data_IF_814342394637
#
_entry.id   IF_814342394637
#
_cell.length_a   1.000
_cell.length_b   1.000
_cell.length_c   1.000
_cell.angle_alpha   90.00
_cell.angle_beta   90.00
_cell.angle_gamma   90.00
#
_symmetry.space_group_name_H-M   'P 1'
#
loop_
_entity.id
_entity.type
_entity.pdbx_description
1 polymer ?
#
# COMPACT_ATOMS: atom_id res chain seq x y z
N UNK A 1 6.43 17.00 14.79
CA UNK A 1 7.26 16.36 13.29
C UNK A 1 6.32 15.29 12.68
N UNK A 2 6.32 14.91 11.65
CA UNK A 2 5.43 14.16 10.91
C UNK A 2 5.76 12.70 10.52
N UNK A 3 5.22 11.77 10.78
CA UNK A 3 5.57 10.15 10.35
C UNK A 3 4.95 9.99 9.27
N UNK A 4 4.94 9.39 8.19
CA UNK A 4 4.13 9.04 7.16
C UNK A 4 4.51 7.20 7.21
N UNK A 5 3.44 6.71 7.06
CA UNK A 5 3.32 4.72 7.03
C UNK A 5 2.45 4.68 6.13
N UNK A 6 3.45 3.96 4.96
CA UNK A 6 2.99 3.15 3.93
C UNK A 6 2.05 2.00 4.30
N UNK A 7 0.45 2.45 3.56
CA UNK A 7 -0.25 1.14 3.40
C UNK A 7 -0.27 -0.32 2.72
N UNK A 8 0.07 0.02 1.47
CA UNK A 8 0.77 -1.12 0.73
C UNK A 8 1.99 -1.49 1.06
N UNK A 9 2.47 -3.00 1.25
CA UNK A 9 3.43 -3.24 1.90
C UNK A 9 3.94 -3.24 2.90
N UNK A 10 3.47 -2.57 4.18
CA UNK A 10 3.83 -2.19 5.79
C UNK A 10 2.81 -2.71 6.28
N UNK A 11 1.27 -2.59 6.18
CA UNK A 11 0.02 -2.63 6.61
C UNK A 11 -0.51 -4.15 5.98
N UNK A 12 -0.43 -3.91 4.49
CA UNK A 12 -1.33 -4.26 4.00
C UNK A 12 -0.18 -5.18 2.56
N UNK A 13 -0.87 -6.68 2.13
CA UNK A 13 -0.14 -7.30 1.32
C UNK A 13 -1.26 -7.57 0.16
N UNK A 14 -1.34 -6.12 -0.64
CA UNK A 14 -1.86 -5.76 -1.81
C UNK A 14 -1.25 -6.37 -2.79
N UNK A 15 -0.16 -7.31 -3.41
CA UNK A 15 0.39 -7.84 -4.29
C UNK A 15 0.08 -9.74 -4.45
N UNK A 16 0.17 -10.31 -3.21
CA UNK A 16 -0.64 -11.44 -3.04
C UNK A 16 -2.10 -11.26 -3.32
N UNK A 17 -2.78 -10.32 -2.29
CA UNK A 17 -3.72 -10.23 -3.24
C UNK A 17 -4.93 -10.18 -4.18
N UNK A 18 -3.84 -9.31 -5.32
CA UNK A 18 -4.00 -9.10 -6.73
C UNK A 18 -4.43 -10.54 -7.15
N UNK A 19 -2.84 -11.42 -7.04
CA UNK A 19 -2.76 -12.38 -7.68
C UNK A 19 -3.60 -13.51 -7.57
N UNK A 20 -4.37 -13.76 -5.94
CA UNK A 20 -5.06 -14.41 -5.68
C UNK A 20 -6.99 -14.09 -6.55
N UNK A 21 -6.91 -12.85 -6.19
CA UNK A 21 -8.25 -12.46 -7.33
C UNK A 21 -8.02 -12.54 -8.73
N UNK A 22 -6.89 -12.33 -9.84
CA UNK A 22 -6.88 -12.47 -10.76
C UNK A 22 -7.24 -14.00 -11.38
N UNK A 23 -6.53 -15.09 -10.37
CA UNK A 23 -6.60 -16.22 -9.95
C UNK A 23 -8.46 -16.91 -9.93
N UNK A 24 -9.11 -15.73 -9.22
CA UNK A 24 -10.29 -16.56 -8.91
C UNK A 24 -10.89 -15.37 -10.37
N UNK A 25 -10.66 -14.52 -10.51
CA UNK A 25 -11.83 -13.67 -11.10
C UNK A 25 -11.67 -14.16 -12.91
N UNK A 26 -10.63 -14.48 -13.32
CA UNK A 26 -9.98 -14.99 -14.51
C UNK A 26 -10.37 -16.14 -14.70
N UNK A 27 -9.99 -17.24 -13.69
CA UNK A 27 -9.72 -18.82 -13.76
C UNK A 27 -8.38 -19.01 -14.37
N UNK A 28 -7.67 -18.35 -14.64
CA UNK A 28 -5.86 -18.51 -15.22
C UNK A 28 -5.33 -18.38 -14.24
N UNK A 29 -3.78 -18.93 -13.95
CA UNK A 29 -2.85 -18.60 -13.03
C UNK A 29 -2.53 -17.67 -13.84
N UNK A 30 -1.56 -16.94 -12.37
CA UNK A 30 -0.25 -16.14 -13.16
C UNK A 30 0.70 -16.91 -13.87
N UNK A 31 1.22 -15.76 -14.79
CA UNK A 31 2.11 -16.55 -16.05
C UNK A 31 3.61 -16.38 -15.18
N UNK A 32 3.73 -15.70 -14.11
CA UNK A 32 4.77 -15.50 -13.69
C UNK A 32 4.47 -15.21 -11.28
N UNK A 33 5.41 -15.65 -10.86
CA UNK A 33 5.83 -15.31 -9.66
C UNK A 33 4.84 -13.27 -9.34
N UNK A 34 4.47 -12.53 -9.00
CA UNK A 34 3.85 -11.33 -8.97
C UNK A 34 5.07 -10.81 -8.24
N UNK A 35 5.84 -11.66 -6.97
CA UNK A 35 7.04 -10.69 -6.35
C UNK A 35 8.23 -10.94 -7.39
N UNK A 36 8.33 -11.22 -8.32
CA UNK A 36 9.50 -11.52 -9.39
C UNK A 36 9.95 -10.23 -10.39
N UNK A 37 8.70 -9.48 -10.69
CA UNK A 37 8.62 -8.45 -11.55
C UNK A 37 8.22 -7.05 -11.01
N UNK A 38 8.42 -6.43 -11.80
CA UNK A 38 7.66 -4.64 -10.92
C UNK A 38 6.41 -4.81 -12.32
N UNK A 39 6.72 -5.46 -13.38
CA UNK A 39 5.59 -4.64 -14.76
C UNK A 39 4.72 -6.29 -14.39
N UNK A 40 3.43 -6.06 -13.92
CA UNK A 40 2.09 -6.43 -13.86
C UNK A 40 1.79 -7.08 -15.23
N UNK A 41 2.03 -6.51 -16.41
CA UNK A 41 1.52 -7.63 -17.42
C UNK A 41 2.43 -8.76 -17.79
N UNK A 42 3.32 -8.39 -16.81
CA UNK A 42 4.20 -10.32 -17.40
C UNK A 42 3.86 -11.10 -16.02
N UNK A 43 3.20 -10.88 -15.05
CA UNK A 43 2.24 -11.61 -14.18
C UNK A 43 1.01 -12.09 -15.15
N UNK A 44 0.00 -11.04 -14.97
CA UNK A 44 -1.27 -11.32 -15.89
C UNK A 44 -1.24 -10.98 -16.92
N UNK A 45 -2.33 -11.83 -17.55
CA UNK A 45 -2.73 -12.16 -18.92
C UNK A 45 -4.03 -11.16 -19.75
N UNK A 46 -2.98 -9.75 -19.56
CA UNK A 46 -4.05 -8.53 -20.15
C UNK A 46 -3.31 -8.15 -21.08
N UNK A 47 -3.75 -7.67 -22.16
CA UNK A 47 -3.31 -7.33 -23.66
C UNK A 47 -2.65 -5.47 -23.43
N UNK A 48 -3.52 -4.96 -22.33
CA UNK A 48 -2.78 -3.32 -22.56
C UNK A 48 -2.89 -3.25 -21.07
N UNK A 49 -2.73 -2.17 -20.26
CA UNK A 49 -2.20 -1.49 -19.27
C UNK A 49 -3.68 -1.12 -18.65
N UNK A 50 -4.87 -0.66 -20.15
CA UNK A 50 -5.90 -0.22 -19.58
C UNK A 50 -6.66 -1.57 -18.94
N UNK A 51 -6.57 -2.65 -19.46
CA UNK A 51 -7.29 -3.81 -19.03
C UNK A 51 -6.84 -4.22 -18.10
N UNK A 52 -5.49 -4.37 -17.45
CA UNK A 52 -4.85 -4.53 -16.21
C UNK A 52 -5.46 -3.11 -15.43
N UNK A 53 -5.54 -1.89 -15.54
CA UNK A 53 -6.30 -0.65 -14.96
C UNK A 53 -7.76 -1.04 -14.63
N UNK A 54 -8.37 -1.86 -15.53
CA UNK A 54 -9.93 -2.27 -15.30
C UNK A 54 -10.22 -3.00 -13.84
N UNK A 55 -8.92 -4.11 -14.57
CA UNK A 55 -9.22 -4.67 -13.16
C UNK A 55 -8.93 -4.64 -12.14
N UNK A 56 -7.81 -3.75 -11.96
CA UNK A 56 -7.67 -3.65 -10.47
C UNK A 56 -8.51 -2.20 -9.98
N UNK A 57 -8.74 -1.56 -10.36
CA UNK A 57 -9.53 -0.28 -9.91
C UNK A 57 -11.13 -0.22 -10.80
N UNK A 58 -11.56 -1.00 -11.51
CA UNK A 58 -12.52 -0.80 -11.96
C UNK A 58 -13.34 -1.82 -11.34
N UNK A 59 -13.19 -3.21 -11.65
CA UNK A 59 -13.79 -4.43 -11.37
C UNK A 59 -13.65 -4.80 -9.88
N UNK A 60 -12.45 -5.53 -9.96
CA UNK A 60 -12.06 -5.55 -8.43
C UNK A 60 -11.15 -4.83 -7.20
N UNK A 61 -11.79 -3.58 -7.18
CA UNK A 61 -11.30 -2.87 -6.40
C UNK A 61 -11.34 -3.47 -4.48
N UNK A 62 -12.57 -3.71 -4.72
CA UNK A 62 -13.10 -3.72 -3.08
C UNK A 62 -12.32 -5.16 -2.43
N UNK A 63 -12.11 -6.38 -3.45
CA UNK A 63 -11.82 -7.61 -3.37
C UNK A 63 -10.10 -7.05 -3.05
N UNK A 64 -9.97 -6.60 -3.91
CA UNK A 64 -7.89 -6.28 -3.99
C UNK A 64 -7.62 -5.66 -2.59
N UNK A 65 -8.36 -4.38 -2.18
CA UNK A 65 -7.67 -2.93 -1.42
C UNK A 65 -8.82 -3.29 -0.35
N UNK A 66 -9.96 -3.94 -0.49
CA UNK A 66 -10.81 -3.56 0.89
C UNK A 66 -10.82 -5.01 1.53
N UNK A 67 -10.95 -5.93 0.59
CA UNK A 67 -10.75 -7.43 1.47
C UNK A 67 -9.54 -7.67 1.21
N UNK A 68 -8.45 -7.22 1.68
CA UNK A 68 -6.89 -7.59 1.78
C UNK A 68 -6.59 -8.21 3.44
N UNK A 69 -5.35 -8.78 3.06
CA UNK A 69 -5.18 -9.16 4.65
C UNK A 69 -3.34 -8.29 5.12
N UNK A 70 -3.38 -8.45 6.47
CA UNK A 70 -2.26 -7.95 6.99
C UNK A 70 -1.06 -8.27 6.43
N UNK A 71 -0.22 -7.25 5.92
CA UNK A 71 1.74 -7.77 5.57
C UNK A 71 1.53 -8.76 6.44
N UNK A 72 1.64 -8.60 7.90
CA UNK A 72 2.35 -9.56 9.29
C UNK A 72 1.45 -9.51 9.80
N UNK A 73 1.42 -10.69 10.33
CA UNK A 73 0.27 -11.32 11.24
C UNK A 73 -0.12 -9.95 12.58
N UNK A 74 -1.09 -9.51 12.98
CA UNK A 74 -1.00 -8.19 14.16
C UNK A 74 0.05 -6.96 14.50
N UNK A 75 0.36 -7.13 12.51
CA UNK A 75 0.65 -6.09 12.05
C UNK A 75 -0.27 -4.45 12.61
N UNK A 76 -1.55 -4.30 12.65
CA UNK A 76 -2.36 -3.49 13.38
C UNK A 76 -2.28 -3.13 14.37
N UNK A 77 -2.42 -4.75 15.84
CA UNK A 77 -1.91 -4.29 17.07
C UNK A 77 -0.69 -3.52 17.35
N UNK A 78 0.92 -3.84 16.35
CA UNK A 78 1.53 -2.96 16.40
C UNK A 78 1.42 -1.45 16.18
N UNK A 79 0.96 -1.54 15.15
CA UNK A 79 0.36 -0.19 14.32
C UNK A 79 -0.29 1.18 15.71
N UNK A 80 -1.15 0.06 16.33
CA UNK A 80 -1.98 0.60 16.77
C UNK A 80 -1.31 1.03 18.46
N UNK A 81 -0.47 0.49 18.80
CA UNK A 81 0.48 0.58 20.30
C UNK A 81 1.81 1.50 19.49
N UNK A 82 2.08 1.51 18.54
CA UNK A 82 3.19 2.60 18.36
C UNK A 82 2.65 3.98 17.87
N UNK A 83 0.96 4.34 17.40
CA UNK A 83 0.15 5.50 17.61
C UNK A 83 0.06 6.16 18.93
N UNK A 84 -0.74 4.71 19.79
CA UNK A 84 -0.65 5.43 21.11
C UNK A 84 0.33 6.15 22.14
N UNK A 85 1.63 5.42 21.78
CA UNK A 85 2.75 5.54 22.41
C UNK A 85 3.32 7.07 21.95
N UNK A 86 3.30 7.05 20.30
CA UNK A 86 3.70 8.65 19.47
C UNK A 86 2.95 9.78 19.17
N UNK A 87 1.59 9.24 19.39
CA UNK A 87 0.53 10.31 18.84
C UNK A 87 0.81 11.44 19.97
N UNK A 88 1.55 12.20 20.70
CA UNK A 88 1.19 13.15 21.30
C UNK A 88 3.04 13.79 21.06
N UNK A 89 3.40 12.94 20.04
CA UNK A 89 5.22 14.16 20.03
C UNK A 89 5.18 13.90 18.43
N UNK A 90 4.36 13.14 17.87
CA UNK A 90 4.59 13.52 16.72
C UNK A 90 3.02 12.96 15.77
N UNK A 91 2.63 13.95 14.46
CA UNK A 91 1.90 13.56 13.83
C UNK A 91 1.93 12.27 13.02
N UNK A 92 1.07 11.57 12.73
CA UNK A 92 1.09 9.82 12.44
C UNK A 92 0.29 10.03 11.25
N UNK A 93 0.43 9.99 9.94
CA UNK A 93 -0.36 9.42 8.70
C UNK A 93 0.12 8.08 8.39
N UNK A 94 -1.26 7.87 7.84
CA UNK A 94 -0.83 6.93 6.78
C UNK A 94 -1.57 6.74 5.04
N UNK A 95 -0.59 6.86 4.63
CA UNK A 95 -0.01 6.92 3.13
C UNK A 95 -0.33 6.01 2.21
N UNK A 96 -1.22 5.82 0.67
CA UNK A 96 -1.61 5.07 0.50
C UNK A 96 -1.48 5.27 -1.24
N UNK A 97 -0.68 4.81 -2.53
CA UNK A 97 -0.59 5.31 -3.86
C UNK A 97 -1.67 4.73 -4.75
N UNK A 98 -3.34 5.19 -4.24
CA UNK A 98 -4.28 5.13 -4.60
C UNK A 98 -5.32 5.80 -5.65
N UNK A 99 -6.14 5.46 -6.17
CA UNK A 99 -6.84 5.87 -7.13
C UNK A 99 -7.87 5.56 -7.31
N UNK A 100 -9.59 6.53 -7.63
CA UNK A 100 -10.56 5.72 -7.62
C UNK A 100 -11.28 5.05 -7.00
N UNK A 101 -12.05 3.91 -7.16
CA UNK A 101 -12.67 3.09 -5.99
C UNK A 101 -11.67 2.42 -5.17
N UNK A 102 -10.49 1.89 -5.30
CA UNK A 102 -9.76 1.89 -4.08
C UNK A 102 -9.60 2.34 -2.89
N UNK A 103 -9.58 3.88 -3.14
CA UNK A 103 -9.42 4.78 -2.16
C UNK A 103 -10.70 4.25 -1.11
N UNK A 104 -12.01 4.24 -1.30
CA UNK A 104 -13.12 4.02 -0.02
C UNK A 104 -13.06 2.24 -0.07
N UNK A 105 -12.55 1.32 -0.80
CA UNK A 105 -11.73 0.38 -0.33
C UNK A 105 -10.93 0.23 0.34
N UNK A 106 -9.56 0.65 0.91
CA UNK A 106 -8.74 0.90 1.74
C UNK A 106 -9.00 1.39 3.07
N UNK A 107 -10.44 2.09 2.46
CA UNK A 107 -10.68 2.89 3.91
C UNK A 107 -11.69 1.80 4.78
N UNK A 108 -12.36 1.05 3.76
CA UNK A 108 -13.06 -0.16 4.51
C UNK A 108 -11.85 -1.38 5.06
N UNK A 109 -10.34 -1.52 4.30
CA UNK A 109 -9.62 -2.14 4.93
C UNK A 109 -8.98 -1.74 6.85
N UNK A 110 -8.79 -0.47 6.48
CA UNK A 110 -8.72 0.26 7.74
C UNK A 110 -9.59 0.12 8.72
N UNK A 111 -10.74 0.35 8.29
CA UNK A 111 -11.88 0.13 9.40
C UNK A 111 -11.87 -1.67 9.83
N UNK A 112 -11.71 -2.57 9.21
CA UNK A 112 -11.75 -3.75 9.44
C UNK A 112 -10.70 -4.17 10.44
N UNK A 113 -9.35 -3.65 10.34
CA UNK A 113 -8.74 -4.07 10.96
C UNK A 113 -8.63 -3.01 12.52
N UNK A 114 -9.43 -2.52 12.33
CA UNK A 114 -9.55 -1.40 13.82
C UNK A 114 -8.26 -0.47 13.71
N UNK A 115 -7.73 0.28 12.57
CA UNK A 115 -6.91 1.18 12.58
C UNK A 115 -7.34 2.79 13.73
N UNK A 116 -6.36 2.80 14.69
CA UNK A 116 -6.62 4.01 15.45
C UNK A 116 -6.48 5.54 14.88
N UNK A 117 -4.91 4.88 13.66
CA UNK A 117 -4.60 6.26 13.13
C UNK A 117 -5.86 6.40 12.01
N UNK A 118 -6.27 7.79 12.10
CA UNK A 118 -7.14 8.31 11.23
C UNK A 118 -7.01 9.56 9.84
N UNK A 119 -5.53 9.63 10.33
CA UNK A 119 -5.32 10.40 9.24
C UNK A 119 -4.39 10.40 7.84
N UNK A 120 -5.31 10.08 7.10
CA UNK A 120 -5.13 9.29 5.77
C UNK A 120 -5.03 10.41 4.48
N UNK A 121 -3.53 9.88 3.60
CA UNK A 121 -3.48 10.76 2.59
C UNK A 121 -2.88 9.64 1.45
N UNK A 122 -3.76 9.90 0.49
CA UNK A 122 -3.52 9.24 -0.87
C UNK A 122 -2.33 10.25 -1.68
N UNK A 123 -1.88 9.73 -2.73
CA UNK A 123 -0.83 10.57 -3.59
C UNK A 123 -0.51 9.41 -4.85
N UNK A 124 0.15 10.28 -5.41
CA UNK A 124 0.39 9.48 -6.45
C UNK A 124 1.70 9.66 -7.13
N UNK A 125 2.16 9.06 -8.43
CA UNK A 125 3.91 9.04 -8.39
C UNK A 125 4.27 10.39 -8.68
N UNK A 126 3.10 11.43 -9.49
CA UNK A 126 4.09 12.69 -9.59
C UNK A 126 3.63 13.50 -8.15
N UNK A 127 3.55 13.03 -7.38
CA UNK A 127 3.23 14.17 -5.85
C UNK A 127 3.71 13.58 -4.86
N UNK A 128 4.51 12.46 -4.97
CA UNK A 128 5.65 11.83 -4.42
C UNK A 128 6.68 12.84 -3.25
N UNK A 129 6.91 14.17 -4.46
CA UNK A 129 7.67 15.18 -3.82
C UNK A 129 7.07 15.67 -2.96
N UNK A 130 5.93 16.11 -2.67
CA UNK A 130 5.38 16.77 -1.84
C UNK A 130 4.89 16.44 -1.06
N UNK A 131 4.81 14.74 -1.09
CA UNK A 131 4.34 13.88 0.34
C UNK A 131 5.86 14.26 1.08
N UNK A 132 7.34 14.08 0.74
CA UNK A 132 8.12 13.98 1.29
C UNK A 132 8.56 15.51 1.96
N UNK A 133 7.86 16.38 1.58
CA UNK A 133 8.06 17.96 1.72
C UNK A 133 7.19 17.80 3.01
N UNK A 134 6.46 17.21 3.49
CA UNK A 134 5.16 17.13 4.03
C UNK A 134 5.86 16.22 5.12
N UNK A 135 7.16 15.21 5.55
CA UNK A 135 7.35 14.17 5.87
C UNK A 135 8.65 14.43 6.59
N UNK A 136 8.60 13.88 8.17
CA UNK A 136 10.17 14.26 8.43
C UNK A 136 10.81 12.84 8.24
N UNK A 137 10.01 11.57 8.63
CA UNK A 137 10.25 9.90 9.07
C UNK A 137 9.23 9.32 7.91
N UNK A 138 9.81 8.61 6.82
CA UNK A 138 9.04 7.79 6.19
C UNK A 138 9.14 6.44 6.54
N UNK A 139 7.89 5.33 6.69
CA UNK A 139 8.03 4.18 6.82
C UNK A 139 7.44 3.40 5.71
N UNK A 140 8.08 2.82 4.59
CA UNK A 140 7.83 2.01 3.77
C UNK A 140 8.80 0.92 3.26
N UNK A 141 8.15 0.21 2.45
CA UNK A 141 9.49 -0.49 2.08
C UNK A 141 9.46 -0.42 -0.25
N UNK A 142 8.43 0.77 -0.22
CA UNK A 142 8.34 1.53 -2.10
C UNK A 142 9.62 1.82 -2.25
N UNK A 143 10.58 1.55 -2.98
CA UNK A 143 11.90 1.68 -3.90
C UNK A 143 11.12 3.32 -4.20
N UNK A 144 10.60 3.82 -4.94
CA UNK A 144 10.53 5.07 -5.75
C UNK A 144 10.35 6.08 -4.60
N UNK A 145 9.88 5.59 -3.30
CA UNK A 145 9.67 6.81 -2.50
C UNK A 145 11.31 6.77 -1.43
N UNK A 146 11.86 5.71 -1.39
CA UNK A 146 13.42 5.43 -0.65
C UNK A 146 14.06 6.22 -1.60
N UNK A 147 13.99 6.02 -2.88
CA UNK A 147 15.01 6.64 -3.79
C UNK A 147 14.46 8.05 -4.12
N UNK A 148 13.76 8.76 -3.95
CA UNK A 148 13.05 10.26 -3.99
C UNK A 148 13.39 10.76 -2.57
N UNK A 149 13.80 10.16 -1.40
CA UNK A 149 14.33 10.81 -0.04
C UNK A 149 15.00 12.01 -0.11
N UNK A 150 14.64 13.15 0.11
CA UNK A 150 15.55 14.23 0.11
C UNK A 150 16.78 14.25 1.58
N UNK A 151 17.74 14.89 1.34
CA UNK A 151 18.58 15.65 2.54
C UNK A 151 17.65 15.69 3.35
N UNK A 152 18.05 15.01 5.17
CA UNK A 152 17.70 15.40 6.46
C UNK A 152 16.55 15.03 6.56
N UNK A 153 16.04 14.43 5.82
CA UNK A 153 14.93 13.28 5.94
C UNK A 153 15.36 11.96 6.33
N UNK A 154 14.71 11.36 7.39
CA UNK A 154 14.84 10.02 7.58
C UNK A 154 13.62 8.75 6.93
N UNK A 155 14.15 7.58 6.83
CA UNK A 155 13.29 6.77 6.05
C UNK A 155 13.17 5.68 6.94
N UNK A 156 12.66 4.36 7.25
CA UNK A 156 13.03 3.43 7.77
C UNK A 156 12.10 2.43 7.01
N UNK A 157 12.99 1.44 6.46
CA UNK A 157 12.82 0.40 5.31
C UNK A 157 12.13 -0.85 5.83
N UNK A 158 11.42 -1.10 5.47
CA UNK A 158 10.60 -2.43 6.14
C UNK A 158 11.10 -3.64 5.22
N UNK A 159 12.09 -4.36 5.47
CA UNK A 159 12.58 -5.96 5.14
C UNK A 159 11.45 -6.92 4.97
N UNK A 160 11.06 -7.44 3.57
CA UNK A 160 9.85 -8.81 4.22
C UNK A 160 11.07 -9.79 3.87
N UNK A 161 10.68 -11.25 4.63
CA UNK A 161 11.58 -12.29 4.34
C UNK A 161 11.01 -12.51 2.91
N UNK A 162 11.74 -12.73 2.26
CA UNK A 162 11.42 -13.73 1.02
C UNK A 162 11.14 -15.04 0.50
#
# INVERSE_FOLDING_TARGET
MRISISINGVLRDVLKKMADVYEKYTGKECKKDINSTENLLEVFDFATEEELFEFIYVECPMEIFGAGTEAEKHVFNSLNDFYKEKREDYDIYLVSDEIEKSKPATLFFLAKYGSLVERIEFYTIQTIDDLWDRTDIFITDNKLILNKKPDGKLSIKIDKPH
#
